data_IF_313146213897
#
_entry.id   IF_313146213897
#
_cell.length_a   1.000
_cell.length_b   1.000
_cell.length_c   1.000
_cell.angle_alpha   90.00
_cell.angle_beta   90.00
_cell.angle_gamma   90.00
#
_symmetry.space_group_name_H-M   'P 1'
#
loop_
_entity.id
_entity.type
_entity.pdbx_description
1 polymer ?
#
# COMPACT_ATOMS: atom_id res chain seq x y z
N UNK A 1 10.56 -28.22 -18.24
CA UNK A 1 9.98 -27.09 -17.83
C UNK A 1 11.01 -26.83 -16.67
N UNK A 2 11.94 -25.70 -16.78
CA UNK A 2 12.94 -24.99 -15.90
C UNK A 2 12.09 -24.23 -15.02
N UNK A 3 11.54 -24.33 -13.81
CA UNK A 3 10.96 -23.10 -13.28
C UNK A 3 12.18 -22.16 -12.58
N UNK A 4 11.42 -21.14 -13.01
CA UNK A 4 12.39 -20.25 -13.10
C UNK A 4 11.56 -19.44 -11.56
N UNK A 5 12.30 -19.63 -10.43
CA UNK A 5 12.51 -19.56 -9.11
C UNK A 5 11.79 -18.03 -9.09
N UNK A 6 12.43 -16.97 -9.84
CA UNK A 6 12.39 -15.51 -10.10
C UNK A 6 11.08 -15.11 -10.12
N UNK A 7 10.16 -16.17 -11.02
CA UNK A 7 8.84 -15.77 -11.47
C UNK A 7 8.31 -15.98 -10.63
N UNK A 8 7.87 -16.90 -9.95
CA UNK A 8 6.99 -17.88 -8.78
C UNK A 8 6.88 -16.79 -7.25
N UNK A 9 8.58 -16.30 -6.91
CA UNK A 9 8.38 -15.10 -6.47
C UNK A 9 7.91 -14.50 -6.51
N UNK A 10 8.03 -13.53 -7.72
CA UNK A 10 7.19 -12.38 -8.08
C UNK A 10 5.96 -12.53 -7.74
N UNK A 11 5.08 -13.78 -8.66
CA UNK A 11 3.89 -13.53 -8.32
C UNK A 11 3.59 -14.32 -6.92
N UNK A 12 4.03 -14.53 -5.94
CA UNK A 12 3.64 -14.99 -4.44
C UNK A 12 3.38 -13.44 -3.86
N UNK A 13 4.82 -12.71 -4.12
CA UNK A 13 4.96 -11.54 -3.07
C UNK A 13 3.84 -10.88 -4.13
N UNK A 14 3.52 -10.27 -4.97
CA UNK A 14 1.91 -9.58 -5.75
C UNK A 14 0.87 -10.34 -5.05
N UNK A 15 0.83 -11.73 -4.89
CA UNK A 15 -0.36 -11.96 -4.19
C UNK A 15 -0.50 -11.99 -2.89
N UNK A 16 0.62 -11.49 -2.13
CA UNK A 16 0.58 -11.59 -0.28
C UNK A 16 0.63 -10.13 -0.63
N UNK A 17 1.07 -9.28 -1.42
CA UNK A 17 0.85 -7.91 -1.08
C UNK A 17 -0.53 -7.43 -1.73
N UNK A 18 -1.38 -8.51 -2.65
CA UNK A 18 -2.77 -8.01 -2.54
C UNK A 18 -3.52 -7.96 -1.55
N UNK A 19 -3.16 -9.04 -0.60
CA UNK A 19 -3.75 -9.54 0.55
C UNK A 19 -3.99 -8.46 1.45
N UNK A 20 -2.46 -7.60 1.70
CA UNK A 20 -1.98 -6.87 2.68
C UNK A 20 -2.87 -5.63 2.30
N UNK A 21 -2.85 -5.03 1.08
CA UNK A 21 -3.20 -3.95 0.90
C UNK A 21 -5.17 -3.92 0.60
N UNK A 22 -5.71 -4.74 0.45
CA UNK A 22 -7.30 -5.40 0.97
C UNK A 22 -7.41 -5.18 2.89
N UNK A 23 -6.92 -5.84 3.79
CA UNK A 23 -6.35 -5.69 4.80
C UNK A 23 -6.46 -4.39 5.52
N UNK A 24 -5.31 -3.54 4.77
CA UNK A 24 -5.08 -1.99 5.17
C UNK A 24 -6.26 -1.26 4.52
N UNK A 25 -7.20 -1.20 3.76
CA UNK A 25 -7.92 -0.76 4.06
C UNK A 25 -9.32 -1.08 4.61
N UNK A 26 -9.04 -2.31 5.17
CA UNK A 26 -10.23 -2.68 6.04
C UNK A 26 -10.20 -2.26 7.22
N UNK A 27 -8.90 -2.30 7.80
CA UNK A 27 -8.16 -2.12 9.12
C UNK A 27 -8.49 -0.40 9.04
N UNK A 28 -8.77 0.49 7.97
CA UNK A 28 -8.54 1.60 7.53
C UNK A 28 -10.20 2.47 8.01
N UNK A 29 -10.73 1.52 7.65
CA UNK A 29 -12.36 1.60 7.29
C UNK A 29 -12.73 1.25 8.99
N UNK A 30 -11.97 0.52 9.62
CA UNK A 30 -12.38 -0.04 11.00
C UNK A 30 -11.75 1.33 11.73
N UNK A 31 -10.49 1.31 12.08
CA UNK A 31 -10.32 2.90 12.40
C UNK A 31 -11.08 4.09 12.50
N UNK A 32 -11.78 4.13 10.90
CA UNK A 32 -12.42 5.56 11.12
C UNK A 32 -13.78 5.14 11.61
N UNK A 33 -14.47 4.09 11.52
CA UNK A 33 -15.99 3.91 12.75
C UNK A 33 -15.31 3.96 14.12
N UNK A 34 -14.09 3.46 14.67
CA UNK A 34 -13.77 3.63 16.19
C UNK A 34 -13.86 4.83 16.29
N UNK A 35 -13.27 6.18 15.42
CA UNK A 35 -12.91 7.30 15.51
C UNK A 35 -14.29 7.91 15.32
N UNK A 36 -14.91 7.83 14.92
CA UNK A 36 -16.63 8.24 14.74
C UNK A 36 -17.02 7.74 16.75
N UNK A 37 -16.82 6.76 17.01
CA UNK A 37 -17.27 6.22 18.38
C UNK A 37 -16.93 6.85 19.52
N UNK A 38 -15.36 7.17 19.47
CA UNK A 38 -14.58 7.79 20.42
C UNK A 38 -14.97 9.56 19.86
N UNK A 39 -15.37 10.04 19.34
CA UNK A 39 -16.18 11.70 19.22
C UNK A 39 -14.97 12.46 19.19
N UNK A 40 -14.41 13.04 19.78
CA UNK A 40 -13.09 14.26 19.87
C UNK A 40 -12.41 13.49 21.25
N UNK A 41 -11.18 13.39 21.34
CA UNK A 41 -10.06 13.65 22.36
C UNK A 41 -8.32 12.63 21.62
N UNK A 42 -7.67 12.64 22.44
CA UNK A 42 -6.46 12.26 21.98
C UNK A 42 -6.25 11.07 21.43
N UNK A 43 -7.32 9.91 21.98
CA UNK A 43 -7.34 8.29 21.23
C UNK A 43 -8.34 8.68 19.75
N UNK A 44 -9.52 9.67 19.63
CA UNK A 44 -9.67 9.52 18.48
C UNK A 44 -8.94 10.53 17.32
N UNK A 45 -8.04 10.81 17.64
CA UNK A 45 -7.01 11.78 16.96
C UNK A 45 -6.21 10.77 16.29
N UNK A 46 -5.66 9.72 17.36
CA UNK A 46 -4.56 9.01 16.86
C UNK A 46 -4.84 7.47 16.34
N UNK A 47 -5.95 7.30 15.97
CA UNK A 47 -6.87 6.50 15.32
C UNK A 47 -7.02 6.69 13.93
N UNK A 48 -7.36 8.32 13.18
CA UNK A 48 -7.75 8.86 12.48
C UNK A 48 -6.15 8.71 11.92
N UNK A 49 -5.18 9.15 12.66
CA UNK A 49 -3.63 9.64 11.93
C UNK A 49 -3.51 8.11 11.19
N UNK A 50 -3.75 7.08 12.09
CA UNK A 50 -3.47 5.17 12.27
C UNK A 50 -3.86 5.48 11.21
N UNK A 51 -4.95 5.15 11.52
CA UNK A 51 -6.60 5.06 9.95
C UNK A 51 -5.86 5.57 8.35
N UNK A 52 -5.47 7.07 8.49
CA UNK A 52 -5.00 7.46 7.23
C UNK A 52 -3.58 7.19 6.82
N UNK A 53 -2.45 6.60 7.71
CA UNK A 53 -1.23 6.22 7.50
C UNK A 53 -1.69 4.83 6.69
N UNK A 54 -2.09 3.72 7.43
CA UNK A 54 -2.33 2.70 6.37
C UNK A 54 -3.05 2.79 4.85
N UNK A 55 -3.85 3.85 4.88
CA UNK A 55 -4.56 4.07 3.70
C UNK A 55 -3.72 4.58 3.25
N UNK A 56 -2.36 5.58 3.10
CA UNK A 56 -1.39 5.65 2.42
C UNK A 56 -0.71 4.46 2.26
N UNK A 57 -0.58 3.05 2.87
CA UNK A 57 0.31 2.41 2.63
C UNK A 57 -0.46 1.34 1.61
N UNK A 58 -1.76 1.29 1.80
CA UNK A 58 -2.59 0.74 0.72
C UNK A 58 -2.16 1.01 -0.88
N UNK A 59 -2.39 2.50 -0.45
CA UNK A 59 -1.87 2.81 -2.08
C UNK A 59 -0.70 2.78 -2.35
N UNK A 60 0.13 2.61 -1.43
CA UNK A 60 1.66 2.48 -2.07
C UNK A 60 1.91 1.09 -2.04
N UNK A 61 1.07 0.30 -1.92
CA UNK A 61 1.09 -1.38 -2.13
C UNK A 61 0.65 -1.60 -3.57
N UNK A 62 -0.79 -0.71 -3.67
CA UNK A 62 -1.30 -0.87 -4.83
C UNK A 62 -0.81 -0.39 -6.13
N UNK A 63 0.10 0.68 -6.03
CA UNK A 63 1.22 1.24 -7.34
C UNK A 63 2.26 0.30 -7.25
N UNK A 64 2.76 -0.05 -5.88
CA UNK A 64 4.12 -1.45 -6.27
C UNK A 64 3.56 -2.34 -7.33
N UNK A 65 2.43 -2.98 -7.06
CA UNK A 65 1.94 -3.84 -7.44
C UNK A 65 1.70 -3.41 -9.47
N UNK A 66 1.36 -2.23 -9.28
CA UNK A 66 0.90 -2.20 -10.76
C UNK A 66 2.14 -1.79 -11.53
N UNK A 67 3.38 -1.34 -10.94
CA UNK A 67 4.72 -1.04 -11.73
C UNK A 67 5.15 -2.55 -12.09
N UNK A 68 5.17 -3.15 -10.92
CA UNK A 68 5.36 -4.71 -11.37
C UNK A 68 4.40 -5.55 -12.42
N UNK A 69 3.77 -5.69 -11.93
CA UNK A 69 2.91 -5.79 -13.49
C UNK A 69 3.24 -5.05 -14.86
N UNK A 70 3.13 -3.84 -15.16
CA UNK A 70 3.63 -2.91 -16.13
C UNK A 70 5.03 -2.84 -16.53
N UNK A 71 5.75 -3.94 -15.90
CA UNK A 71 7.49 -3.90 -16.07
C UNK A 71 8.21 -2.15 -16.79
N UNK A 72 7.44 -1.19 -16.07
CA UNK A 72 7.80 0.16 -16.55
C UNK A 72 9.00 0.44 -15.96
N UNK A 73 10.28 -0.06 -17.31
CA UNK A 73 11.83 -0.18 -17.32
C UNK A 73 12.48 1.26 -16.83
N UNK A 74 12.87 1.77 -15.95
CA UNK A 74 14.08 2.40 -15.33
C UNK A 74 14.33 3.58 -16.29
N UNK A 75 13.87 3.36 -17.75
CA UNK A 75 14.47 4.68 -18.86
C UNK A 75 13.55 5.50 -19.37
N UNK A 76 12.11 6.05 -18.86
CA UNK A 76 11.29 6.33 -18.84
C UNK A 76 11.30 7.58 -17.60
N UNK A 77 10.91 8.47 -17.90
CA UNK A 77 10.61 9.80 -16.71
C UNK A 77 9.31 9.38 -15.76
N UNK A 78 8.43 8.42 -16.43
CA UNK A 78 7.56 8.78 -16.01
C UNK A 78 7.42 7.52 -14.77
N UNK A 79 8.69 6.81 -14.79
CA UNK A 79 8.71 5.41 -14.21
C UNK A 79 9.46 6.02 -12.71
N UNK A 80 10.31 6.88 -12.41
CA UNK A 80 11.34 7.70 -11.69
C UNK A 80 10.05 8.27 -11.07
N UNK A 81 8.89 9.28 -11.34
CA UNK A 81 7.37 9.55 -11.01
C UNK A 81 6.94 8.72 -10.16
N UNK A 82 6.67 7.32 -10.98
CA UNK A 82 5.71 6.67 -9.89
C UNK A 82 6.59 5.36 -8.82
N UNK A 83 7.88 5.72 -8.77
CA UNK A 83 8.89 5.46 -7.67
C UNK A 83 8.57 6.71 -6.95
N UNK A 84 8.81 7.84 -6.85
CA UNK A 84 9.05 8.56 -5.64
C UNK A 84 7.80 9.02 -5.03
N UNK A 85 6.14 8.96 -5.64
CA UNK A 85 5.20 8.71 -5.54
C UNK A 85 4.78 7.55 -4.27
N UNK A 86 4.95 6.34 -4.95
CA UNK A 86 5.07 5.20 -3.67
C UNK A 86 6.35 5.50 -3.15
N UNK A 87 7.44 5.84 -3.21
CA UNK A 87 8.12 6.04 -2.01
C UNK A 87 7.34 7.11 -1.12
N UNK A 88 7.06 8.36 -1.25
CA UNK A 88 6.13 9.16 -0.37
C UNK A 88 5.02 8.81 -0.07
N UNK A 89 4.15 7.49 -0.60
CA UNK A 89 2.78 7.00 0.38
C UNK A 89 3.39 5.83 1.50
N UNK A 90 4.90 5.05 1.67
CA UNK A 90 5.00 4.66 2.20
C UNK A 90 5.92 5.25 3.62
N UNK A 91 6.20 6.59 3.08
CA UNK A 91 7.21 7.28 4.28
C UNK A 91 6.10 8.07 5.12
N UNK A 92 4.98 8.78 4.34
CA UNK A 92 3.72 9.22 5.35
C UNK A 92 2.94 7.93 5.52
N UNK A 93 2.35 6.65 4.93
CA UNK A 93 1.64 6.02 5.83
C UNK A 93 2.55 5.16 6.64
#
# INVERSE_FOLDING_TARGET
MQFNGIQFLTILVNGISFVAAFAAIAAAVIMYQVTKKFGSGILAHGFKTIGTGVLFIAIGIIIDAVNSYLQLSYTNPYSVGIFMIKGFCFVIG
#
